data_IF_117544659082
#
_entry.id   IF_117544659082
#
_cell.length_a   1.000
_cell.length_b   1.000
_cell.length_c   1.000
_cell.angle_alpha   90.00
_cell.angle_beta   90.00
_cell.angle_gamma   90.00
#
_symmetry.space_group_name_H-M   'P 1'
#
loop_
_entity.id
_entity.type
_entity.pdbx_description
1 polymer ?
#
# COMPACT_ATOMS: atom_id res chain seq x y z
N UNK A 1 6.65 -4.81 -25.85
CA UNK A 1 5.21 -5.15 -24.89
C UNK A 1 5.81 -4.93 -23.18
N UNK A 2 4.54 -3.44 -22.61
CA UNK A 2 4.90 -3.47 -21.35
C UNK A 2 3.67 -4.13 -20.22
N UNK A 3 4.50 -3.97 -19.30
CA UNK A 3 3.29 -4.72 -18.21
C UNK A 3 3.40 -2.99 -17.08
N UNK A 4 2.23 -3.27 -16.88
CA UNK A 4 2.02 -2.07 -15.67
C UNK A 4 1.86 -2.85 -14.44
N UNK A 5 2.92 -2.63 -13.20
CA UNK A 5 3.26 -3.35 -11.79
C UNK A 5 2.53 -2.04 -10.89
N UNK A 6 1.54 -2.57 -10.01
CA UNK A 6 0.79 -1.90 -8.54
C UNK A 6 0.86 -2.78 -7.82
N UNK A 7 1.40 -1.81 -6.47
CA UNK A 7 0.97 -2.60 -5.20
C UNK A 7 -0.25 -2.99 -4.34
N UNK A 8 -0.61 -3.87 -4.45
CA UNK A 8 -2.12 -3.74 -3.23
C UNK A 8 -2.11 -2.92 -2.10
N UNK A 9 -2.84 -1.80 -2.33
CA UNK A 9 -3.26 -0.92 -0.75
C UNK A 9 -1.56 -1.13 -0.34
N UNK A 10 -0.63 -0.39 -0.96
CA UNK A 10 0.60 -0.16 -0.91
C UNK A 10 0.94 0.46 0.73
N UNK A 11 0.56 1.52 1.18
CA UNK A 11 1.11 2.01 2.71
C UNK A 11 0.45 1.03 3.76
N UNK A 12 -1.07 0.12 3.33
CA UNK A 12 -1.24 -0.85 4.69
C UNK A 12 -0.56 -1.96 4.80
N UNK A 13 0.48 -2.22 3.46
CA UNK A 13 0.89 -3.59 3.13
C UNK A 13 1.98 -2.99 3.75
N UNK A 14 2.49 -1.87 3.53
CA UNK A 14 3.86 -1.68 4.30
C UNK A 14 4.22 -1.80 5.46
N UNK A 15 2.92 -1.61 6.47
CA UNK A 15 2.92 -1.30 8.07
C UNK A 15 2.48 -2.95 8.15
N UNK A 16 1.99 -3.52 7.35
CA UNK A 16 1.88 -5.16 7.92
C UNK A 16 2.81 -6.53 7.61
N UNK A 17 3.74 -5.59 6.47
CA UNK A 17 5.32 -6.38 6.27
C UNK A 17 5.82 -7.39 6.88
N UNK A 18 5.94 -6.96 7.96
CA UNK A 18 6.84 -7.32 8.97
C UNK A 18 5.99 -7.60 10.46
N UNK A 19 4.65 -7.46 10.33
CA UNK A 19 3.85 -7.59 11.39
C UNK A 19 2.78 -8.81 11.21
N UNK A 20 3.25 -9.87 11.81
CA UNK A 20 2.47 -11.24 11.40
C UNK A 20 1.39 -10.90 12.83
N UNK A 21 1.11 -10.62 13.48
CA UNK A 21 0.12 -10.06 15.19
C UNK A 21 -0.98 -9.25 13.92
N UNK A 22 -0.78 -8.58 12.66
CA UNK A 22 -1.72 -8.16 11.89
C UNK A 22 -2.13 -8.70 10.94
N UNK A 23 -1.94 -10.43 10.61
CA UNK A 23 -2.73 -11.34 9.79
C UNK A 23 -4.16 -11.16 9.77
N UNK A 24 -4.61 -10.95 8.36
CA UNK A 24 -6.16 -10.78 8.37
C UNK A 24 -7.01 -9.56 9.34
N UNK A 25 -6.13 -9.11 10.17
CA UNK A 25 -6.76 -8.01 10.82
C UNK A 25 -6.97 -6.45 9.73
N UNK A 26 -8.10 -5.61 9.76
CA UNK A 26 -8.83 -4.86 9.23
C UNK A 26 -7.49 -3.17 9.36
N UNK A 27 -6.38 -2.78 8.45
CA UNK A 27 -5.50 -1.69 8.97
C UNK A 27 -5.94 -0.87 7.71
N UNK A 28 -5.98 0.61 8.38
CA UNK A 28 -5.77 2.04 7.74
C UNK A 28 -4.61 2.54 7.83
N UNK A 29 -4.07 3.21 7.04
CA UNK A 29 -3.20 4.54 7.30
C UNK A 29 -3.91 5.43 6.96
N UNK A 30 -3.60 6.74 8.20
CA UNK A 30 -3.82 8.10 8.12
C UNK A 30 -3.20 8.90 7.17
N UNK A 31 -3.40 9.96 6.80
CA UNK A 31 -2.96 11.40 6.01
C UNK A 31 -2.24 12.20 7.03
N UNK A 32 -1.20 13.20 6.84
CA UNK A 32 -0.25 14.32 7.87
C UNK A 32 -1.65 14.55 8.74
N UNK A 33 -0.91 14.43 10.10
CA UNK A 33 -1.92 14.78 10.95
C UNK A 33 -3.11 14.31 11.12
N UNK A 34 -3.58 12.76 10.90
CA UNK A 34 -4.36 12.08 11.17
C UNK A 34 -5.55 12.33 10.64
N UNK A 35 -5.80 13.39 9.47
CA UNK A 35 -6.93 13.74 9.20
C UNK A 35 -7.89 13.07 8.38
N UNK A 36 -7.06 12.13 7.56
CA UNK A 36 -8.26 11.60 6.93
C UNK A 36 -7.42 10.01 6.31
N UNK A 37 -8.10 8.84 5.64
CA UNK A 37 -8.25 7.70 5.07
C UNK A 37 -7.52 7.63 4.67
N UNK A 38 -6.28 6.82 4.13
CA UNK A 38 -5.63 7.61 2.81
C UNK A 38 -5.09 5.86 2.33
N UNK A 39 -5.08 5.00 3.05
CA UNK A 39 -4.68 3.75 2.86
C UNK A 39 -5.34 2.53 3.63
N UNK A 40 -6.44 1.67 3.00
CA UNK A 40 -7.15 0.91 3.57
C UNK A 40 -6.83 -0.70 2.82
N UNK A 41 -6.23 -2.38 3.86
CA UNK A 41 -6.28 -2.93 3.35
C UNK A 41 -7.37 -4.03 2.87
N UNK A 42 -7.63 -5.05 2.16
CA UNK A 42 -8.71 -5.39 1.68
C UNK A 42 -9.86 -5.47 2.82
N UNK A 43 -9.32 -6.43 4.19
CA UNK A 43 -9.90 -6.42 5.10
C UNK A 43 -10.86 -5.08 5.91
N UNK A 44 -10.25 -4.18 5.96
CA UNK A 44 -10.58 -2.64 5.73
C UNK A 44 -11.41 -2.38 5.01
N UNK A 45 -11.16 -2.70 3.85
CA UNK A 45 -12.28 -2.26 2.73
C UNK A 45 -13.95 -3.17 2.78
N UNK A 46 -13.71 -4.06 3.19
CA UNK A 46 -15.10 -4.99 3.69
C UNK A 46 -16.07 -4.06 4.82
N UNK A 47 -15.04 -3.52 5.47
CA UNK A 47 -15.36 -2.92 6.67
C UNK A 47 -16.02 -1.48 6.13
N UNK A 48 -16.69 -1.48 4.28
CA UNK A 48 -17.03 -0.45 4.13
C UNK A 48 -16.13 1.36 4.17
N UNK A 49 -14.99 1.08 4.90
CA UNK A 49 -14.37 2.16 5.60
C UNK A 49 -14.18 2.97 4.10
N UNK A 50 -14.73 4.39 4.11
CA UNK A 50 -14.08 5.26 2.34
C UNK A 50 -13.00 5.67 2.86
N UNK A 51 -12.48 5.87 1.35
CA UNK A 51 -11.32 6.35 1.04
C UNK A 51 -11.60 7.83 1.22
N UNK A 52 -10.37 8.52 1.65
CA UNK A 52 -10.58 10.15 2.37
C UNK A 52 -11.41 10.38 3.23
N UNK A 53 -11.99 8.76 4.10
CA UNK A 53 -13.54 9.97 5.26
C UNK A 53 -12.34 10.56 5.87
N UNK A 54 -12.32 11.67 6.74
CA UNK A 54 -11.80 12.29 8.11
C UNK A 54 -12.08 11.22 9.40
N UNK A 55 -11.02 11.01 9.83
CA UNK A 55 -10.83 10.15 10.72
C UNK A 55 -11.46 10.53 11.55
N UNK A 56 -11.84 11.66 12.28
CA UNK A 56 -12.74 12.04 13.11
C UNK A 56 -14.52 11.56 13.27
N UNK A 57 -14.89 11.50 11.91
CA UNK A 57 -16.09 10.96 11.79
C UNK A 57 -16.35 9.41 11.65
N UNK A 58 -15.08 8.78 11.44
CA UNK A 58 -15.13 7.15 10.97
C UNK A 58 -14.46 6.22 12.79
N UNK A 59 -14.11 7.33 13.76
CA UNK A 59 -13.42 6.82 14.77
C UNK A 59 -14.02 6.01 15.67
N UNK A 60 -15.62 6.20 15.77
CA UNK A 60 -16.49 4.89 16.23
C UNK A 60 -16.81 3.45 15.54
N UNK A 61 -16.56 3.70 14.28
CA UNK A 61 -16.31 2.48 13.55
C UNK A 61 -14.93 1.93 13.68
N UNK A 62 -14.07 2.52 13.75
CA UNK A 62 -12.18 2.16 14.05
C UNK A 62 -12.46 0.96 15.34
N UNK A 63 -13.01 1.75 16.41
CA UNK A 63 -13.39 1.06 17.74
C UNK A 63 -14.19 0.19 17.58
N UNK A 64 -14.86 -0.14 17.08
CA UNK A 64 -16.55 -1.22 17.04
C UNK A 64 -15.50 -2.46 16.54
N UNK A 65 -14.98 -2.06 15.51
CA UNK A 65 -14.37 -3.11 14.26
C UNK A 65 -12.59 -3.40 15.05
N UNK A 66 -12.14 -2.81 15.88
CA UNK A 66 -10.52 -2.85 16.25
C UNK A 66 -10.03 -2.97 15.44
N UNK A 67 -10.03 -1.98 14.09
CA UNK A 67 -8.88 -1.33 12.96
C UNK A 67 -8.08 -0.94 13.56
N UNK A 68 -6.88 -1.86 12.96
CA UNK A 68 -5.64 -1.14 13.42
C UNK A 68 -5.37 0.47 12.22
N UNK A 69 -4.74 1.48 13.54
CA UNK A 69 -5.16 2.38 12.95
C UNK A 69 -3.51 2.90 12.65
N UNK A 70 -2.83 3.66 12.24
CA UNK A 70 -1.27 4.29 11.92
C UNK A 70 -1.48 5.48 11.11
N UNK A 71 -0.79 6.77 11.59
CA UNK A 71 -0.21 7.36 11.34
C UNK A 71 1.03 7.23 9.56
N UNK A 72 0.70 8.26 8.92
CA UNK A 72 1.78 7.93 7.51
C UNK A 72 3.16 8.32 7.64
N UNK A 73 3.87 6.53 7.81
CA UNK A 73 5.32 6.80 7.78
C UNK A 73 6.13 6.70 6.28
N UNK A 74 6.13 8.42 6.19
CA UNK A 74 6.65 7.86 4.90
C UNK A 74 7.94 7.97 4.72
N UNK A 75 8.97 7.70 5.66
CA UNK A 75 10.34 6.92 5.27
C UNK A 75 10.38 5.37 4.92
N UNK A 76 9.56 4.39 6.16
CA UNK A 76 8.62 3.61 5.58
C UNK A 76 8.47 3.30 3.84
N UNK A 77 7.56 4.23 4.12
CA UNK A 77 7.15 4.17 2.63
C UNK A 77 7.97 3.75 1.27
N UNK A 78 9.01 5.02 1.00
CA UNK A 78 9.66 4.98 0.78
C UNK A 78 10.60 3.96 0.39
N UNK A 79 11.27 3.30 1.58
CA UNK A 79 12.32 2.34 1.83
C UNK A 79 11.92 1.05 0.80
N UNK A 80 10.36 1.11 1.23
CA UNK A 80 9.53 -0.25 0.90
C UNK A 80 9.33 0.07 -0.73
N UNK A 81 9.00 0.93 -1.10
CA UNK A 81 9.24 1.35 -2.88
C UNK A 81 10.12 0.76 -3.50
N UNK A 82 11.85 1.77 -2.57
CA UNK A 82 12.91 1.27 -3.56
C UNK A 82 12.75 -0.36 -3.50
N UNK A 83 13.05 -0.97 -2.58
CA UNK A 83 12.91 -2.74 -2.76
C UNK A 83 12.22 -2.56 -3.74
N UNK A 84 11.13 -2.62 -4.38
CA UNK A 84 10.02 -2.82 -5.32
C UNK A 84 10.53 -2.63 -5.98
N UNK A 85 11.00 -1.50 -6.23
CA UNK A 85 11.78 -0.89 -7.68
C UNK A 85 12.74 -1.74 -8.14
N UNK A 86 13.83 -1.66 -7.33
CA UNK A 86 14.82 -2.45 -7.24
C UNK A 86 14.66 -3.62 -8.42
N UNK A 87 13.75 -4.82 -7.53
CA UNK A 87 13.63 -5.98 -7.35
C UNK A 87 12.81 -5.98 -9.33
N UNK A 88 12.16 -5.14 -9.60
CA UNK A 88 11.22 -5.03 -10.91
C UNK A 88 12.81 -4.32 -11.92
N UNK A 89 13.84 -3.72 -11.93
CA UNK A 89 14.89 -3.00 -12.70
C UNK A 89 15.84 -4.60 -12.67
N UNK A 90 15.97 -5.25 -11.61
CA UNK A 90 16.73 -6.83 -11.89
C UNK A 90 15.93 -7.64 -12.69
N UNK A 91 14.83 -7.75 -12.77
CA UNK A 91 13.95 -8.57 -13.43
C UNK A 91 13.73 -8.24 -15.01
N UNK A 92 13.73 -6.91 -15.70
CA UNK A 92 13.48 -6.28 -16.92
C UNK A 92 14.76 -5.76 -17.21
N UNK A 93 14.58 -5.49 -18.36
CA UNK A 93 15.47 -4.43 -19.41
C UNK A 93 15.24 -3.12 -19.15
N UNK A 94 14.08 -3.01 -18.76
CA UNK A 94 13.64 -1.15 -18.34
C UNK A 94 12.29 -1.13 -17.47
N UNK A 95 12.53 -0.39 -16.47
CA UNK A 95 11.35 -0.04 -15.24
C UNK A 95 11.32 1.30 -15.93
N UNK A 96 10.13 1.88 -15.96
CA UNK A 96 9.47 3.18 -15.75
C UNK A 96 8.96 3.50 -14.26
N UNK A 97 9.31 3.90 -13.14
CA UNK A 97 7.98 4.30 -11.89
C UNK A 97 7.50 5.56 -12.26
N UNK A 98 6.24 5.52 -12.03
CA UNK A 98 5.05 6.13 -12.54
C UNK A 98 5.01 6.68 -11.21
N UNK A 99 4.87 6.42 -10.20
CA UNK A 99 4.28 6.32 -8.87
C UNK A 99 5.24 5.54 -7.23
N UNK A 100 5.19 6.20 -5.86
CA UNK A 100 5.11 5.45 -5.32
C UNK A 100 4.86 3.80 -5.31
N UNK A 101 4.38 2.98 -5.74
CA UNK A 101 4.11 1.33 -5.82
C UNK A 101 3.49 1.57 -7.23
N UNK A 102 3.39 2.15 -7.88
CA UNK A 102 3.27 1.75 -9.75
C UNK A 102 4.83 2.00 -10.59
N UNK A 103 4.41 1.06 -11.53
CA UNK A 103 5.55 1.12 -12.10
C UNK A 103 5.51 0.31 -13.75
N UNK A 104 5.97 1.30 -15.02
CA UNK A 104 5.30 0.56 -16.29
C UNK A 104 6.99 -0.09 -16.44
N UNK A 105 6.67 -1.33 -16.82
CA UNK A 105 8.03 -2.32 -17.07
C UNK A 105 8.48 -2.83 -18.33
N UNK A 106 8.95 -2.97 -18.66
CA UNK A 106 9.51 -2.99 -20.34
C UNK A 106 9.79 -4.77 -20.70
N UNK A 107 9.52 -5.64 -21.53
CA UNK A 107 9.28 -6.69 -21.15
C UNK A 107 9.64 -7.58 -22.65
N UNK A 108 10.60 -6.36 -23.42
CA UNK A 108 10.72 -6.77 -24.60
C UNK A 108 12.05 -7.34 -24.18
N UNK A 109 12.12 -8.84 -24.94
CA UNK A 109 12.95 -9.58 -24.82
C UNK A 109 13.33 -10.06 -23.66
N UNK A 110 12.25 -10.32 -23.09
CA UNK A 110 12.36 -11.13 -21.66
C UNK A 110 11.26 -12.62 -22.68
N UNK A 111 12.32 -13.86 -22.75
CA UNK A 111 11.47 -15.23 -23.16
C UNK A 111 10.57 -16.09 -21.44
N UNK A 112 9.31 -16.56 -22.31
CA UNK A 112 8.72 -17.00 -21.84
C UNK A 112 9.49 -18.46 -20.86
N UNK A 113 9.70 -18.75 -20.09
CA UNK A 113 9.50 -20.50 -18.87
C UNK A 113 8.62 -21.11 -19.79
#
# INVERSE_FOLDING_TARGET
MFALVDVNSFYASCETAFRPDLRGRPVVVLSNNDGCVIARNHEAKRLEIPMGAPYFKVKSQFERHQVAVFSSNYALYGDMSRRVMTILEELAPAVYQYSIDEAFVNLTGIHRF
#
